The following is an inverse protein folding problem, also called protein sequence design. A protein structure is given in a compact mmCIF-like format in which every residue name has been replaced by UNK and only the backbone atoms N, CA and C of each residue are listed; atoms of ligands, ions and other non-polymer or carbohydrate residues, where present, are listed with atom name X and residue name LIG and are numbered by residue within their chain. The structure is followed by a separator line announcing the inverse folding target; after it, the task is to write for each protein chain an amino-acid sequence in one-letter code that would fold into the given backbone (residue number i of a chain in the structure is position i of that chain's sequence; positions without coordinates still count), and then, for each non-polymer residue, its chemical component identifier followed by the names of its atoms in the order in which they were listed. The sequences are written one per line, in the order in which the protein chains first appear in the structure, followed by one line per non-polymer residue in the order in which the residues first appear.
data_IF_614932521790
#
_entry.id   IF_614932521790
#
_cell.length_a   1.000
_cell.length_b   1.000
_cell.length_c   1.000
_cell.angle_alpha   90.00
_cell.angle_beta   90.00
_cell.angle_gamma   90.00
#
_symmetry.space_group_name_H-M   'P 1'
#
loop_
_entity.id
_entity.type
_entity.pdbx_description
1 polymer ?
#
# COMPACT_ATOMS: atom_id res chain seq x y z
N UNK A 1 -4.49 9.52 8.46
CA UNK A 1 -3.11 9.93 7.59
C UNK A 1 -2.60 8.63 6.17
N UNK A 2 -1.94 8.59 5.49
CA UNK A 2 -1.48 7.27 4.42
C UNK A 2 -0.27 7.46 4.23
N UNK A 3 0.22 6.56 4.27
CA UNK A 3 1.89 6.26 3.83
C UNK A 3 1.94 4.66 2.71
N UNK A 4 1.95 5.26 1.75
CA UNK A 4 1.91 4.69 0.81
C UNK A 4 2.98 3.47 0.13
N UNK A 5 2.95 2.53 -0.37
CA UNK A 5 4.52 1.73 -0.70
C UNK A 5 4.27 1.07 -2.18
N UNK A 6 5.04 1.38 -3.37
CA UNK A 6 5.29 0.99 -4.36
C UNK A 6 4.07 1.71 -5.16
N UNK A 7 4.94 2.41 -6.26
CA UNK A 7 4.39 3.38 -7.20
C UNK A 7 4.09 3.07 -8.49
N UNK A 8 3.79 1.74 -8.88
CA UNK A 8 3.74 1.25 -10.09
C UNK A 8 2.72 1.74 -10.87
N UNK A 9 1.84 1.40 -11.86
CA UNK A 9 0.79 1.70 -12.39
C UNK A 9 -0.36 2.05 -11.88
N UNK A 10 -0.96 0.62 -11.03
CA UNK A 10 -2.19 0.71 -10.06
C UNK A 10 -1.79 1.48 -8.73
N UNK A 11 -0.69 1.64 -8.21
CA UNK A 11 -0.29 2.40 -6.97
C UNK A 11 -0.62 3.82 -7.56
N UNK A 12 -0.08 4.61 -8.80
CA UNK A 12 -0.32 5.89 -9.03
C UNK A 12 -1.98 6.02 -9.32
N UNK A 13 -2.36 5.20 -9.81
CA UNK A 13 -3.98 5.20 -9.54
C UNK A 13 -4.77 5.67 -8.47
N UNK A 14 -4.39 4.77 -7.38
CA UNK A 14 -4.84 4.64 -5.92
C UNK A 14 -4.12 5.79 -5.17
N UNK A 15 -3.07 6.82 -5.83
CA UNK A 15 -2.80 7.43 -5.03
C UNK A 15 -3.04 8.50 -5.37
N UNK A 16 -4.11 8.89 -6.22
CA UNK A 16 -4.41 9.66 -7.45
C UNK A 16 -5.82 10.16 -6.50
N UNK A 17 -6.69 8.88 -6.65
CA UNK A 17 -7.99 8.99 -6.06
C UNK A 17 -7.77 9.24 -4.56
N UNK A 18 -6.83 8.72 -3.49
CA UNK A 18 -6.70 9.60 -1.89
C UNK A 18 -6.50 10.86 -2.02
N UNK A 19 -5.60 11.66 -2.79
CA UNK A 19 -5.33 12.44 -3.17
C UNK A 19 -6.99 13.54 -3.29
N UNK A 20 -7.39 13.17 -4.21
CA UNK A 20 -8.79 13.63 -4.88
C UNK A 20 -9.85 13.08 -3.81
N UNK A 21 -9.62 12.25 -2.58
CA UNK A 21 -10.42 12.30 -1.37
C UNK A 21 -10.41 12.97 -0.39
N UNK A 22 -11.08 13.88 0.15
CA UNK A 22 -10.66 15.05 1.02
C UNK A 22 -10.68 14.18 2.42
N UNK A 23 -11.21 13.07 3.17
CA UNK A 23 -11.36 12.37 4.01
C UNK A 23 -10.18 11.81 4.13
N UNK A 24 -9.34 11.55 3.62
CA UNK A 24 -7.73 10.59 3.35
C UNK A 24 -6.30 11.79 3.14
N UNK A 25 -5.74 11.89 3.95
CA UNK A 25 -4.59 12.40 3.71
C UNK A 25 -3.13 11.57 3.36
N UNK A 26 -2.65 11.97 2.25
CA UNK A 26 -1.09 10.97 1.64
C UNK A 26 0.26 11.47 2.04
N UNK A 27 0.59 10.73 3.10
CA UNK A 27 2.15 11.88 3.91
C UNK A 27 2.88 11.64 3.18
N UNK A 28 3.05 10.59 2.09
CA UNK A 28 4.53 9.70 1.77
C UNK A 28 4.04 8.66 0.98
N UNK A 29 4.82 8.76 -0.37
CA UNK A 29 4.73 7.69 -1.33
C UNK A 29 6.78 7.00 -1.14
N UNK A 30 6.46 5.71 -0.48
CA UNK A 30 7.82 5.11 -0.61
C UNK A 30 7.91 4.32 -1.71
N UNK A 31 9.18 4.29 -2.57
CA UNK A 31 9.26 3.62 -3.09
C UNK A 31 11.27 3.27 -3.64
N UNK A 32 11.73 2.29 -4.65
CA UNK A 32 12.85 1.65 -4.65
C UNK A 32 13.74 2.84 -5.57
N UNK A 33 12.97 3.80 -6.35
CA UNK A 33 13.21 4.39 -7.54
C UNK A 33 13.73 5.30 -6.85
N UNK A 34 15.43 6.76 -6.96
CA UNK A 34 15.37 8.01 -6.46
C UNK A 34 14.84 9.10 -7.63
N UNK A 35 14.39 8.54 -8.41
CA UNK A 35 13.91 9.66 -9.89
C UNK A 35 12.79 10.82 -8.99
N UNK A 36 12.49 12.06 -9.07
CA UNK A 36 11.72 12.98 -8.51
C UNK A 36 11.91 12.71 -6.96
N UNK A 37 12.94 12.12 -6.01
CA UNK A 37 12.31 11.93 -4.57
C UNK A 37 12.69 13.47 -4.22
N UNK A 38 11.97 13.30 -2.58
CA UNK A 38 11.28 14.62 -2.48
C UNK A 38 10.64 15.89 -3.18
N UNK A 39 10.13 15.61 -4.06
CA UNK A 39 9.28 15.90 -4.71
C UNK A 39 7.44 15.46 -4.10
N UNK A 40 6.88 16.65 -4.43
CA UNK A 40 5.12 16.83 -4.23
C UNK A 40 4.66 15.66 -4.87
N UNK A 41 3.43 14.55 -4.55
CA UNK A 41 3.07 12.91 -5.08
C UNK A 41 2.02 13.68 -5.60
N UNK A 42 1.67 14.68 -5.34
CA UNK A 42 0.28 15.89 -6.45
C UNK A 42 1.18 16.37 -7.69
N UNK A 43 2.42 17.10 -7.68
CA UNK A 43 3.33 17.51 -8.62
C UNK A 43 3.23 16.25 -9.66
N UNK A 44 3.88 15.52 -9.17
CA UNK A 44 3.77 13.94 -10.06
C UNK A 44 3.11 13.67 -10.46
N UNK A 45 2.23 13.54 -10.57
CA UNK A 45 0.72 13.17 -10.60
C UNK A 45 -0.33 13.76 -11.66
N UNK A 46 0.45 15.25 -11.79
CA UNK A 46 -0.39 16.47 -12.70
C UNK A 46 -1.37 16.68 -11.51
N UNK A 47 -1.45 16.64 -10.62
CA UNK A 47 -2.82 16.77 -9.78
C UNK A 47 -2.98 18.35 -8.88
N UNK A 48 -3.56 18.99 -9.04
CA UNK A 48 -3.92 20.66 -8.17
C UNK A 48 -4.65 19.51 -6.83
N UNK A 49 -3.66 20.26 -5.71
CA UNK A 49 -3.90 19.48 -4.19
C UNK A 49 -3.00 20.37 -3.44
N UNK A 50 -3.31 20.80 -2.22
CA UNK A 50 -3.14 20.97 -1.20
C UNK A 50 -1.92 19.89 -0.01
N UNK A 51 -2.22 19.02 -0.47
CA UNK A 51 -1.61 17.64 -0.09
C UNK A 51 0.15 17.87 0.14
N UNK A 52 0.76 17.74 1.24
CA UNK A 52 1.94 18.29 1.11
C UNK A 52 3.08 16.99 0.71
N UNK A 53 2.27 15.64 0.86
CA UNK A 53 2.68 14.37 0.93
C UNK A 53 3.93 14.24 -0.37
N UNK A 54 5.24 13.68 -0.10
CA UNK A 54 6.10 13.72 -0.43
C UNK A 54 6.67 11.81 -0.99
N UNK A 55 7.58 12.37 -2.21
CA UNK A 55 8.14 10.64 -2.67
C UNK A 55 9.72 10.51 -1.89
N UNK A 56 9.49 9.31 -1.21
CA UNK A 56 11.01 8.58 -0.52
C UNK A 56 11.55 7.72 -1.21
N UNK A 57 12.86 7.58 -1.27
CA UNK A 57 13.58 6.80 -2.28
C UNK A 57 13.92 5.64 -0.82
N UNK A 58 13.71 4.04 -1.05
CA UNK A 58 14.31 3.55 -0.20
C UNK A 58 15.68 3.10 -0.31
N UNK A 59 16.48 3.47 -1.16
CA UNK A 59 18.01 3.65 -1.52
C UNK A 59 18.41 4.83 -0.69
N UNK A 60 17.89 5.76 -0.12
CA UNK A 60 18.02 7.04 0.96
C UNK A 60 17.87 6.89 2.30
N UNK A 61 16.40 6.24 2.11
CA UNK A 61 15.91 7.02 3.35
C UNK A 61 15.10 5.39 3.70
N UNK A 62 15.60 5.38 5.47
CA UNK A 62 14.96 4.30 5.79
C UNK A 62 13.52 4.21 5.92
N UNK A 63 12.61 3.04 6.40
CA UNK A 63 11.18 3.25 6.77
C UNK A 63 11.41 3.72 7.96
N UNK A 64 12.09 3.19 8.82
CA UNK A 64 11.97 3.26 10.45
C UNK A 64 11.63 5.03 10.48
N UNK A 65 12.80 5.37 9.78
CA UNK A 65 13.10 7.39 9.83
C UNK A 65 11.64 8.42 9.49
N UNK A 66 11.76 7.51 8.41
CA UNK A 66 9.77 7.70 7.74
C UNK A 66 9.01 8.18 8.30
N UNK A 67 8.74 7.06 8.98
CA UNK A 67 7.35 6.84 10.50
C UNK A 67 7.89 7.29 11.60
N UNK A 68 9.00 7.82 11.91
CA UNK A 68 9.23 8.78 13.06
C UNK A 68 9.11 9.92 12.92
N UNK A 69 9.33 10.38 11.46
CA UNK A 69 9.54 12.05 11.47
C UNK A 69 7.96 12.34 10.65
N UNK A 70 7.42 11.32 9.86
CA UNK A 70 5.70 11.74 9.33
C UNK A 70 4.95 10.39 9.73
N UNK A 71 4.11 9.87 10.70
CA UNK A 71 3.84 8.89 11.39
C UNK A 71 2.53 8.82 10.35
N UNK A 72 2.27 7.47 10.62
CA UNK A 72 0.74 7.34 9.29
C UNK A 72 -0.23 6.36 10.25
N UNK A 73 -1.27 6.38 10.09
CA UNK A 73 -2.01 5.73 10.56
C UNK A 73 -2.52 4.41 10.22
N UNK A 74 -2.11 3.98 8.24
CA UNK A 74 -2.15 3.26 7.44
C UNK A 74 -0.98 3.18 6.93
N UNK A 75 -0.75 2.12 5.94
CA UNK A 75 0.44 1.52 5.19
C UNK A 75 -0.39 0.98 3.93
N UNK A 76 -0.35 0.98 2.97
CA UNK A 76 -1.12 0.38 1.76
C UNK A 76 -0.13 -0.05 0.81
N UNK A 77 -0.26 -1.03 0.59
CA UNK A 77 1.06 -1.79 0.00
C UNK A 77 0.43 -2.75 -1.13
N UNK A 78 1.11 -1.67 -2.79
CA UNK A 78 1.08 -2.41 -4.17
C UNK A 78 2.58 -2.35 -4.53
N UNK A 79 3.12 -2.56 -3.99
CA UNK A 79 4.62 -2.90 -4.38
C UNK A 79 5.08 -4.18 -4.47
N UNK A 80 5.50 -5.34 -3.90
CA UNK A 80 5.41 -6.68 -4.80
C UNK A 80 5.54 -7.61 -3.39
N UNK A 81 5.55 -9.19 -3.23
CA UNK A 81 5.15 -9.86 -2.09
C UNK A 81 6.56 -9.51 -1.19
N UNK A 82 7.68 -9.57 -1.51
CA UNK A 82 9.22 -9.22 -0.77
C UNK A 82 9.11 -7.91 -0.31
N UNK A 83 7.92 -7.30 -0.74
CA UNK A 83 8.09 -5.64 -0.06
C UNK A 83 8.00 -5.26 1.32
N UNK A 84 7.22 -5.91 1.85
CA UNK A 84 6.39 -6.37 3.01
C UNK A 84 7.25 -6.51 4.21
N UNK A 85 8.29 -7.06 3.92
CA UNK A 85 9.55 -7.16 4.62
C UNK A 85 10.54 -6.02 5.00
N UNK A 86 10.53 -5.33 3.89
CA UNK A 86 11.28 -3.73 4.15
C UNK A 86 10.68 -2.87 5.41
N UNK A 87 9.16 -2.80 5.69
CA UNK A 87 8.62 -2.20 6.20
C UNK A 87 7.49 -2.70 7.58
N UNK A 88 7.22 -4.01 7.37
CA UNK A 88 6.57 -4.44 7.94
C UNK A 88 6.55 -4.19 9.60
N UNK A 89 7.52 -4.99 9.76
CA UNK A 89 8.09 -5.24 11.20
C UNK A 89 7.95 -3.22 12.06
N UNK A 90 8.49 -2.21 11.39
CA UNK A 90 8.63 -1.03 11.60
C UNK A 90 7.30 -0.49 11.39
N UNK A 91 6.15 -0.81 10.72
CA UNK A 91 5.02 -0.74 10.84
C UNK A 91 4.01 -1.23 12.14
N UNK A 92 4.29 -2.59 12.69
CA UNK A 92 3.56 -3.44 13.70
C UNK A 92 4.47 -2.33 14.86
N UNK A 93 5.28 -2.27 15.07
CA UNK A 93 6.14 -1.85 16.39
C UNK A 93 5.36 -0.48 16.31
N UNK A 94 4.84 0.24 15.90
CA UNK A 94 4.22 1.50 16.01
C UNK A 94 2.47 1.80 15.77
N UNK A 95 1.94 0.57 15.38
CA UNK A 95 1.01 0.01 15.68
C UNK A 95 -0.10 0.38 14.40
N UNK A 96 0.99 1.21 13.38
CA UNK A 96 0.90 1.27 11.92
C UNK A 96 0.28 0.02 11.38
N UNK A 97 -1.36 0.23 10.65
CA UNK A 97 -1.98 -0.77 10.08
C UNK A 97 -1.72 -0.47 8.57
N UNK A 98 -1.77 -2.18 8.58
CA UNK A 98 -1.29 -2.69 7.03
C UNK A 98 -2.55 -3.17 6.06
N UNK A 99 -2.65 -2.30 4.51
CA UNK A 99 -3.30 -2.83 3.77
C UNK A 99 -2.65 -3.29 2.94
N UNK A 100 -2.93 -4.91 2.34
CA UNK A 100 -1.76 -4.79 1.39
C UNK A 100 -2.95 -5.60 -0.04
N UNK A 101 -2.07 -5.12 -0.94
CA UNK A 101 -2.98 -5.61 -2.27
C UNK A 101 -2.12 -6.17 -3.71
N UNK A 102 -1.08 -7.48 -2.75
CA UNK A 102 -0.34 -7.99 -3.43
C UNK A 102 -1.29 -9.04 -4.01
N UNK A 103 -1.22 -9.57 -5.16
CA UNK A 103 -2.11 -10.48 -6.09
C UNK A 103 -2.04 -11.76 -5.60
N UNK A 104 -0.16 -11.92 -5.13
CA UNK A 104 0.38 -13.47 -4.74
C UNK A 104 1.37 -13.39 -3.29
N UNK A 105 1.04 -14.48 -2.67
CA UNK A 105 2.07 -14.23 -1.42
C UNK A 105 2.65 -15.52 -1.42
N UNK A 106 3.82 -16.30 -0.78
CA UNK A 106 4.35 -17.62 -0.60
C UNK A 106 3.84 -17.69 0.56
N UNK A 107 3.68 -19.26 1.08
CA UNK A 107 3.62 -19.34 2.52
C UNK A 107 4.27 -19.17 3.29
N UNK A 108 5.36 -18.74 2.85
CA UNK A 108 6.28 -17.93 4.15
C UNK A 108 6.28 -16.53 4.19
N UNK A 109 5.88 -15.82 3.25
CA UNK A 109 5.09 -14.82 3.29
C UNK A 109 4.06 -14.03 4.33
N UNK A 110 2.80 -15.31 4.27
CA UNK A 110 1.83 -15.09 4.87
C UNK A 110 1.97 -15.27 6.24
N UNK A 111 2.75 -16.37 6.42
CA UNK A 111 3.35 -16.84 7.61
C UNK A 111 3.94 -15.87 8.70
N UNK A 112 4.94 -14.79 7.63
CA UNK A 112 5.76 -13.60 8.20
C UNK A 112 3.99 -12.86 8.52
N UNK A 113 3.37 -12.21 7.36
CA UNK A 113 2.12 -11.57 8.00
C UNK A 113 1.63 -11.56 8.90
N UNK A 114 1.09 -12.83 9.67
CA UNK A 114 0.62 -13.42 10.65
C UNK A 114 1.74 -13.28 11.77
N UNK A 115 2.81 -13.25 11.60
CA UNK A 115 3.51 -12.33 12.85
C UNK A 115 3.25 -11.06 13.38
N UNK A 116 3.06 -10.20 12.00
CA UNK A 116 2.86 -9.14 12.42
C UNK A 116 1.70 -8.63 12.75
N UNK A 117 0.55 -9.57 12.60
CA UNK A 117 -0.83 -9.27 13.39
C UNK A 117 -0.73 -9.26 14.51
N UNK A 118 -0.19 -9.89 15.43
CA UNK A 118 -0.07 -9.94 16.35
C UNK A 118 0.53 -8.38 17.43
N UNK A 119 0.67 -7.47 16.64
CA UNK A 119 1.13 -6.57 17.02
C UNK A 119 0.54 -5.47 16.52
N UNK A 120 -0.54 -5.20 15.12
CA UNK A 120 -1.23 -4.71 14.34
C UNK A 120 -2.25 -4.93 13.87
N UNK A 121 -2.96 -4.51 12.95
CA UNK A 121 -4.10 -5.06 11.98
C UNK A 121 -3.66 -5.20 10.36
N UNK A 122 -3.14 -6.18 9.91
CA UNK A 122 -2.62 -6.78 8.51
C UNK A 122 -4.25 -7.20 7.97
N UNK A 123 -4.74 -6.71 6.88
CA UNK A 123 -5.51 -6.90 5.52
C UNK A 123 -5.06 -7.17 4.64
N UNK A 124 -5.16 -7.90 3.81
CA UNK A 124 -4.55 -8.78 2.87
C UNK A 124 -5.56 -8.99 2.10
N UNK A 125 -5.47 -8.76 0.16
CA UNK A 125 -6.68 -8.98 -0.49
C UNK A 125 -6.14 -8.87 -1.87
N UNK A 126 -5.60 -10.14 -2.44
CA UNK A 126 -5.21 -10.42 -3.47
C UNK A 126 -6.14 -9.70 -4.80
N UNK A 127 -7.15 -9.75 -4.44
CA UNK A 127 -8.50 -9.11 -5.68
C UNK A 127 -9.06 -7.88 -4.93
N UNK A 128 -8.65 -7.12 -5.23
CA UNK A 128 -9.07 -5.43 -4.67
C UNK A 128 -9.74 -5.23 -5.74
N UNK A 129 -10.22 -5.44 -6.89
CA UNK A 129 -10.73 -4.63 -7.81
C UNK A 129 -12.33 -5.23 -8.12
N UNK A 130 -13.18 -4.35 -8.19
CA UNK A 130 -14.45 -4.51 -8.66
C UNK A 130 -14.88 -5.68 -9.51
N UNK A 131 -13.90 -5.62 -11.10
CA UNK A 131 -14.26 -6.54 -11.75
C UNK A 131 -13.91 -7.87 -11.62
N UNK A 132 -12.53 -8.17 -10.84
CA UNK A 132 -12.56 -9.33 -10.36
C UNK A 132 -13.03 -10.39 -9.56
N UNK A 133 -13.46 -9.44 -8.66
CA UNK A 133 -14.69 -10.25 -7.14
C UNK A 133 -15.64 -10.40 -8.19
N UNK A 134 -16.26 -9.72 -8.82
CA UNK A 134 -17.27 -10.06 -10.26
C UNK A 134 -17.22 -11.60 -10.46
N UNK A 135 -16.24 -11.48 -11.32
CA UNK A 135 -16.21 -12.70 -11.88
C UNK A 135 -15.67 -13.50 -11.01
N UNK A 136 -15.31 -13.63 -9.81
CA UNK A 136 -15.10 -14.57 -8.61
C UNK A 136 -16.58 -15.04 -8.57
N UNK A 137 -17.47 -14.18 -8.52
CA UNK A 137 -18.76 -14.55 -7.62
C UNK A 137 -19.30 -15.14 -9.09
N UNK A 138 -19.52 -14.84 -10.22
CA UNK A 138 -20.26 -15.32 -11.58
C UNK A 138 -19.62 -16.70 -11.45
N UNK A 139 -18.12 -16.67 -11.17
CA UNK A 139 -17.70 -18.11 -11.55
C UNK A 139 -18.04 -19.38 -10.66
N UNK A 140 -17.95 -18.83 -8.61
CA UNK A 140 -18.83 -19.71 -8.12
C UNK A 140 -20.45 -20.11 -8.13
N UNK A 141 -21.43 -19.36 -8.47
CA UNK A 141 -22.53 -19.44 -9.30
C UNK A 141 -22.77 -19.93 -10.10
N UNK A 142 -22.05 -20.10 -11.65
CA UNK A 142 -21.82 -20.80 -12.69
C UNK A 142 -21.40 -22.34 -12.08
N UNK A 143 -20.31 -22.93 -11.20
CA UNK A 143 -20.51 -24.06 -10.74
C UNK A 143 -21.54 -24.39 -10.13
N UNK A 144 -22.19 -24.19 -9.50
CA UNK A 144 -23.29 -24.40 -8.57
C UNK A 144 -24.24 -24.89 -9.41
N UNK A 145 -24.69 -24.33 -11.00
CA UNK A 145 -25.70 -24.51 -12.20
C UNK A 145 -25.09 -25.87 -12.84
N UNK A 146 -23.82 -25.58 -12.97
CA UNK A 146 -23.25 -26.33 -13.93
C UNK A 146 -21.71 -27.23 -13.34
N UNK A 147 -22.26 -28.09 -12.47
CA UNK A 147 -21.38 -29.01 -11.76
C UNK A 147 -20.27 -29.78 -12.29
#
# INVERSE_FOLDING_TARGET
MIGFIGFGRTGKAVATAILENKEFSLEWVYRRKTLLENRSIAEFLGIESDEIGKLYSSEHTAVEDLLDKQPVDFIIDFSSSTGIYSYGKAAASRGVKIISAISHYAKEDIAFMKTLAKDTTVFWSPNITLGVNFLLLASKSLKKIAP
#
